data_IF_070068920175
#
_entry.id   IF_070068920175
#
_cell.length_a   1.000
_cell.length_b   1.000
_cell.length_c   1.000
_cell.angle_alpha   90.00
_cell.angle_beta   90.00
_cell.angle_gamma   90.00
#
_symmetry.space_group_name_H-M   'P 1'
#
loop_
_entity.id
_entity.type
_entity.pdbx_description
1 polymer ?
#
# COMPACT_ATOMS: atom_id res chain seq x y z
N UNK A 1 -16.54 -30.23 -17.39
CA UNK A 1 -15.18 -30.19 -16.30
C UNK A 1 -14.30 -31.39 -17.06
N UNK A 2 -13.52 -30.78 -17.74
CA UNK A 2 -12.50 -31.88 -18.04
C UNK A 2 -11.65 -32.74 -16.81
N UNK A 3 -10.65 -33.64 -16.99
CA UNK A 3 -10.48 -34.10 -15.98
C UNK A 3 -8.73 -33.60 -16.06
N UNK A 4 -9.14 -32.75 -15.03
CA UNK A 4 -7.20 -32.13 -14.99
C UNK A 4 -6.47 -33.18 -14.04
N UNK A 5 -4.85 -32.65 -14.48
CA UNK A 5 -3.98 -33.79 -14.03
C UNK A 5 -4.02 -33.58 -12.38
N UNK A 6 -4.98 -32.80 -11.75
CA UNK A 6 -4.63 -32.39 -10.01
C UNK A 6 -5.61 -33.12 -9.42
N UNK A 7 -6.64 -33.80 -10.22
CA UNK A 7 -7.68 -33.99 -9.53
C UNK A 7 -7.95 -35.37 -8.76
N UNK A 8 -6.69 -36.52 -9.28
CA UNK A 8 -6.40 -37.50 -8.89
C UNK A 8 -5.95 -37.45 -7.39
N UNK A 9 -4.92 -36.09 -7.21
CA UNK A 9 -4.20 -36.12 -6.50
C UNK A 9 -4.91 -35.63 -4.72
N UNK A 10 -6.17 -35.26 -4.74
CA UNK A 10 -7.01 -35.04 -3.62
C UNK A 10 -8.12 -35.37 -3.43
N UNK A 11 -8.88 -35.81 -2.42
CA UNK A 11 -10.23 -36.24 -2.59
C UNK A 11 -10.97 -35.60 -3.74
N UNK A 12 -12.14 -36.67 -3.89
CA UNK A 12 -12.81 -36.65 -5.02
C UNK A 12 -13.62 -35.27 -4.66
N UNK A 13 -14.16 -35.26 -3.64
CA UNK A 13 -15.14 -33.80 -2.69
C UNK A 13 -14.41 -32.77 -2.72
N UNK A 14 -12.94 -32.77 -2.82
CA UNK A 14 -12.34 -31.61 -2.72
C UNK A 14 -12.12 -30.64 -4.16
N UNK A 15 -12.42 -32.01 -5.25
CA UNK A 15 -11.82 -31.07 -7.07
C UNK A 15 -13.05 -30.12 -7.27
N UNK A 16 -14.41 -30.19 -6.66
CA UNK A 16 -15.61 -28.92 -7.01
C UNK A 16 -14.73 -27.65 -6.19
N UNK A 17 -14.44 -28.58 -4.97
CA UNK A 17 -13.90 -26.67 -4.23
C UNK A 17 -12.74 -25.64 -4.75
N UNK A 18 -12.15 -26.47 -5.04
CA UNK A 18 -10.58 -26.15 -5.61
C UNK A 18 -10.77 -25.60 -7.18
N UNK A 19 -11.57 -26.35 -8.12
CA UNK A 19 -12.29 -25.76 -9.28
C UNK A 19 -12.65 -24.08 -9.10
N UNK A 20 -13.53 -24.11 -7.91
CA UNK A 20 -14.36 -23.05 -8.21
C UNK A 20 -13.67 -22.27 -7.42
N UNK A 21 -12.89 -22.28 -6.29
CA UNK A 21 -11.83 -21.54 -5.85
C UNK A 21 -10.43 -20.74 -6.82
N UNK A 22 -9.83 -21.50 -7.45
CA UNK A 22 -9.12 -21.45 -8.54
C UNK A 22 -10.00 -20.10 -9.51
N UNK A 23 -11.18 -20.18 -9.96
CA UNK A 23 -11.75 -19.06 -11.05
C UNK A 23 -12.17 -18.43 -9.98
N UNK A 24 -12.14 -18.04 -8.88
CA UNK A 24 -12.49 -16.84 -8.23
C UNK A 24 -11.43 -16.20 -7.49
N UNK A 25 -9.91 -16.75 -7.32
CA UNK A 25 -8.13 -16.53 -7.29
C UNK A 25 -8.08 -15.42 -8.53
N UNK A 26 -8.47 -16.04 -9.84
CA UNK A 26 -8.30 -15.35 -10.80
C UNK A 26 -9.05 -13.68 -10.88
N UNK A 27 -10.02 -13.53 -10.23
CA UNK A 27 -10.79 -12.38 -10.30
C UNK A 27 -10.42 -11.39 -8.69
N UNK A 28 -9.45 -12.21 -8.22
CA UNK A 28 -9.06 -11.29 -6.68
C UNK A 28 -8.45 -10.48 -6.79
N UNK A 29 -8.91 -9.26 -5.83
CA UNK A 29 -8.26 -7.72 -6.17
C UNK A 29 -6.88 -7.74 -5.21
N UNK A 30 -6.15 -7.14 -6.04
CA UNK A 30 -4.69 -7.26 -5.13
C UNK A 30 -4.97 -6.78 -3.49
N UNK A 31 -4.15 -7.64 -2.75
CA UNK A 31 -3.98 -7.76 -1.29
C UNK A 31 -3.52 -6.18 -0.93
N UNK A 32 -4.29 -5.44 0.31
CA UNK A 32 -4.30 -4.01 0.53
C UNK A 32 -2.83 -4.46 1.42
N UNK A 33 -2.42 -3.55 2.05
CA UNK A 33 -1.47 -3.54 3.41
C UNK A 33 -1.49 -4.41 4.31
N UNK A 34 -1.11 -5.06 4.80
CA UNK A 34 -1.42 -6.15 5.83
C UNK A 34 -1.45 -4.91 7.85
N UNK A 35 -2.11 -5.17 8.24
CA UNK A 35 -2.06 -4.50 9.01
C UNK A 35 -1.06 -5.04 10.16
N UNK A 36 -0.39 -4.28 11.44
CA UNK A 36 0.98 -4.20 12.12
C UNK A 36 0.40 -5.61 12.88
N UNK A 37 -0.91 -5.65 13.54
CA UNK A 37 -1.04 -7.04 14.45
C UNK A 37 -0.46 -8.35 13.70
N UNK A 38 -1.13 -8.33 12.17
CA UNK A 38 -0.69 -9.48 11.52
C UNK A 38 0.91 -9.46 10.97
N UNK A 39 1.59 -8.60 10.53
CA UNK A 39 2.82 -8.40 10.60
C UNK A 39 3.77 -8.48 11.60
N UNK A 40 3.31 -8.56 12.66
CA UNK A 40 4.02 -9.29 13.95
C UNK A 40 4.01 -10.45 14.12
N UNK A 41 3.11 -11.31 13.71
CA UNK A 41 3.21 -13.00 13.79
C UNK A 41 4.03 -12.90 12.33
N UNK A 42 4.38 -12.11 11.68
CA UNK A 42 5.23 -12.49 10.41
C UNK A 42 6.76 -12.76 10.61
N UNK A 43 7.43 -13.84 10.14
CA UNK A 43 9.15 -14.07 10.14
C UNK A 43 9.99 -12.64 10.05
N UNK A 44 10.58 -12.33 10.85
CA UNK A 44 11.56 -10.88 10.70
C UNK A 44 11.94 -10.73 9.37
N UNK A 45 12.74 -11.71 8.25
CA UNK A 45 12.71 -11.47 7.08
C UNK A 45 11.50 -10.66 6.09
N UNK A 46 10.63 -11.70 6.50
CA UNK A 46 9.00 -11.57 5.44
C UNK A 46 8.57 -10.65 5.73
N UNK A 47 8.56 -10.01 7.28
CA UNK A 47 8.53 -8.74 7.65
C UNK A 47 8.98 -7.39 7.15
N UNK A 48 10.50 -7.66 7.00
CA UNK A 48 11.06 -6.71 6.79
C UNK A 48 10.72 -6.23 4.69
N UNK A 49 10.33 -7.44 4.21
CA UNK A 49 10.35 -7.75 2.87
C UNK A 49 8.90 -6.54 2.30
N UNK A 50 7.70 -7.34 3.43
CA UNK A 50 6.97 -6.55 3.26
C UNK A 50 6.53 -5.09 3.87
N UNK A 51 7.47 -4.84 4.66
CA UNK A 51 7.69 -3.10 5.00
C UNK A 51 8.85 -2.38 4.45
N UNK A 52 9.32 -2.74 3.21
CA UNK A 52 10.72 -2.24 2.94
C UNK A 52 10.14 -1.19 1.70
N UNK A 53 8.75 -1.47 1.31
CA UNK A 53 8.31 -0.29 0.54
C UNK A 53 7.72 0.87 1.08
N UNK A 54 7.77 0.99 2.50
CA UNK A 54 7.09 2.10 3.09
C UNK A 54 8.28 3.00 2.78
N UNK A 55 8.17 4.49 2.81
CA UNK A 55 8.56 5.47 2.20
C UNK A 55 9.64 5.56 3.53
N UNK A 56 11.08 5.83 3.41
CA UNK A 56 11.69 5.72 4.25
C UNK A 56 12.56 7.35 4.22
N UNK A 57 12.66 8.36 5.20
CA UNK A 57 13.27 9.43 5.31
C UNK A 57 12.73 10.64 5.72
N UNK A 58 12.55 12.35 5.17
CA UNK A 58 12.74 13.15 5.44
C UNK A 58 11.70 13.37 4.09
N UNK A 59 10.27 14.23 4.44
CA UNK A 59 9.21 14.51 3.42
C UNK A 59 9.88 15.14 2.11
N UNK A 60 10.83 15.74 2.06
CA UNK A 60 11.34 16.09 0.55
C UNK A 60 12.10 14.75 0.40
N UNK A 61 12.96 13.85 0.54
CA UNK A 61 13.36 12.61 0.60
C UNK A 61 12.15 11.33 -0.09
N UNK A 62 11.07 11.61 0.71
CA UNK A 62 9.41 10.72 0.21
C UNK A 62 9.24 11.47 -0.77
N UNK A 63 8.96 12.28 -1.02
CA UNK A 63 8.63 13.31 -2.39
C UNK A 63 9.49 12.83 -3.65
N UNK A 64 10.74 12.87 -3.22
CA UNK A 64 12.03 12.57 -4.46
C UNK A 64 11.89 11.78 -4.74
N UNK A 65 11.73 10.45 -3.82
CA UNK A 65 11.26 9.29 -4.61
C UNK A 65 10.10 8.98 -5.15
N UNK A 66 9.33 9.48 -4.43
CA UNK A 66 7.52 9.00 -5.25
C UNK A 66 7.98 9.53 -6.62
N UNK A 67 8.37 11.12 -6.66
CA UNK A 67 8.29 11.33 -8.58
C UNK A 67 9.27 10.79 -9.28
N UNK A 68 10.54 10.24 -8.59
CA UNK A 68 10.90 9.10 -9.34
C UNK A 68 10.31 8.26 -9.73
N UNK A 69 10.13 7.29 -8.82
CA UNK A 69 8.82 5.67 -9.35
C UNK A 69 8.19 5.88 -9.98
N UNK A 70 7.10 7.06 -9.81
CA UNK A 70 6.34 7.89 -11.03
C UNK A 70 6.92 7.88 -12.62
N UNK A 71 7.57 8.63 -12.75
CA UNK A 71 7.99 8.70 -13.89
C UNK A 71 8.63 7.66 -14.38
N UNK A 72 9.52 7.09 -13.72
CA UNK A 72 10.19 5.69 -14.30
C UNK A 72 9.02 4.79 -14.59
N UNK A 73 7.88 4.26 -13.54
CA UNK A 73 6.57 3.42 -14.34
C UNK A 73 6.12 4.24 -15.87
N UNK A 74 6.05 5.42 -15.75
CA UNK A 74 5.26 5.46 -17.05
C UNK A 74 6.33 5.52 -17.81
N UNK A 75 7.73 5.23 -17.79
CA UNK A 75 8.65 5.01 -19.36
C UNK A 75 9.18 6.05 -19.31
N UNK A 76 8.80 7.14 -19.23
CA UNK A 76 9.19 8.52 -19.59
C UNK A 76 10.63 9.37 -19.51
N UNK A 77 11.39 8.21 -18.90
CA UNK A 77 12.92 8.58 -18.21
C UNK A 77 14.04 9.52 -19.24
N UNK A 78 13.34 9.40 -20.37
CA UNK A 78 14.44 10.16 -21.91
C UNK A 78 13.73 11.32 -21.88
N UNK A 79 13.03 12.12 -21.63
CA UNK A 79 12.21 13.70 -21.38
C UNK A 79 12.88 14.71 -20.52
N UNK A 80 13.56 14.23 -19.82
CA UNK A 80 14.09 16.04 -18.61
C UNK A 80 15.33 14.93 -17.94
N UNK A 81 15.97 15.57 -17.32
CA UNK A 81 16.96 14.95 -16.47
C UNK A 81 15.89 14.43 -14.90
N UNK A 82 15.40 13.30 -14.85
CA UNK A 82 14.59 12.70 -13.91
C UNK A 82 14.76 13.37 -12.71
N UNK A 83 16.88 13.43 -11.88
CA UNK A 83 17.32 13.94 -11.16
C UNK A 83 16.89 15.13 -10.77
N UNK A 84 17.04 15.81 -11.99
CA UNK A 84 16.92 17.48 -11.00
C UNK A 84 15.36 17.82 -11.07
N UNK A 85 14.47 16.94 -12.00
CA UNK A 85 12.56 17.49 -11.62
C UNK A 85 12.61 16.32 -10.23
N UNK A 86 12.96 15.64 -9.90
CA UNK A 86 12.66 14.88 -8.48
C UNK A 86 13.09 15.58 -7.26
N UNK A 87 14.49 16.33 -7.43
CA UNK A 87 14.92 16.94 -6.28
C UNK A 87 14.87 18.25 -6.32
N UNK A 88 14.23 18.82 -7.42
CA UNK A 88 13.40 20.09 -7.56
C UNK A 88 11.74 20.35 -6.43
N UNK A 89 11.11 18.53 -7.09
CA UNK A 89 10.04 18.60 -6.24
C UNK A 89 10.16 18.51 -5.17
N UNK A 90 11.20 17.41 -4.65
CA UNK A 90 11.56 17.74 -3.05
C UNK A 90 11.67 19.05 -2.02
N UNK A 91 12.60 19.71 -2.99
CA UNK A 91 13.23 21.41 -2.12
C UNK A 91 11.32 22.04 -2.50
N UNK A 92 10.59 21.94 -3.29
CA UNK A 92 9.71 23.14 -3.63
C UNK A 92 9.22 22.72 -2.59
N UNK A 93 8.61 24.19 -1.94
CA UNK A 93 7.83 24.60 -0.06
C UNK A 93 6.62 23.84 -0.84
N UNK A 94 5.98 24.45 -2.03
CA UNK A 94 4.53 24.32 -2.43
C UNK A 94 4.04 23.00 -2.36
N UNK A 95 4.84 22.52 -3.22
CA UNK A 95 4.76 20.83 -3.30
C UNK A 95 4.61 20.17 -1.93
N UNK A 96 5.26 20.32 -0.87
CA UNK A 96 5.60 19.43 0.15
C UNK A 96 4.26 19.81 1.22
N UNK A 97 3.81 21.11 1.13
CA UNK A 97 2.46 21.90 2.00
C UNK A 97 1.75 21.13 1.09
N UNK A 98 1.40 20.82 -0.11
CA UNK A 98 -0.01 19.92 -0.67
C UNK A 98 0.29 18.74 -0.41
N UNK A 99 1.37 18.00 -0.72
CA UNK A 99 1.41 16.53 0.16
C UNK A 99 1.05 16.65 1.29
N UNK A 100 1.70 17.51 2.41
CA UNK A 100 0.65 17.46 3.49
C UNK A 100 -0.64 17.76 3.48
N UNK A 101 -0.74 18.05 2.97
CA UNK A 101 -2.63 18.60 2.78
C UNK A 101 -3.08 17.47 2.45
N UNK A 102 -3.17 16.70 1.31
CA UNK A 102 -3.52 15.32 0.67
C UNK A 102 -3.55 14.46 1.93
N UNK A 103 -2.17 14.09 2.10
CA UNK A 103 -1.95 12.95 3.32
C UNK A 103 -2.83 13.08 4.16
N UNK A 104 -3.50 14.65 4.77
CA UNK A 104 -3.97 14.57 6.21
C UNK A 104 -5.52 14.64 5.91
N UNK A 105 -6.18 14.98 4.57
CA UNK A 105 -7.33 14.60 4.08
C UNK A 105 -7.68 12.99 3.56
N UNK A 106 -6.70 12.30 3.14
CA UNK A 106 -6.90 11.16 2.68
C UNK A 106 -7.18 10.00 3.92
N UNK A 107 -5.95 10.64 4.85
CA UNK A 107 -5.71 9.81 5.96
C UNK A 107 -7.65 9.86 7.18
N UNK A 108 -7.72 11.45 6.94
CA UNK A 108 -9.14 11.71 7.57
C UNK A 108 -10.53 10.60 6.95
N UNK A 109 -10.18 10.80 5.67
CA UNK A 109 -11.24 10.10 4.97
C UNK A 109 -11.66 8.96 5.56
N UNK A 110 -10.08 8.29 5.34
CA UNK A 110 -10.19 6.50 5.63
C UNK A 110 -10.48 6.62 7.14
N UNK A 111 -9.75 7.13 8.05
CA UNK A 111 -10.65 6.90 9.65
C UNK A 111 -11.90 7.05 9.87
N UNK A 112 -12.44 8.06 8.97
CA UNK A 112 -13.69 8.20 8.76
C UNK A 112 -14.42 7.19 8.72
N UNK A 113 -14.09 6.42 7.54
CA UNK A 113 -14.85 5.73 6.75
C UNK A 113 -14.83 3.66 6.86
N UNK A 114 -13.43 3.80 8.36
CA UNK A 114 -12.98 2.51 8.93
C UNK A 114 -13.97 1.87 9.60
N UNK A 115 -14.74 0.74 9.67
CA UNK A 115 -15.76 0.76 10.65
C UNK A 115 -14.52 -0.08 12.45
N UNK A 116 -13.06 -0.47 11.94
CA UNK A 116 -12.84 -0.99 12.95
C UNK A 116 -11.84 -0.20 13.98
N UNK A 117 -11.91 1.60 13.32
CA UNK A 117 -11.84 2.69 14.12
C UNK A 117 -12.39 3.45 15.14
N UNK A 118 -12.27 3.75 15.98
CA UNK A 118 -12.77 4.17 17.23
C UNK A 118 -11.78 4.98 18.17
N UNK A 119 -12.15 6.36 18.11
CA UNK A 119 -10.79 7.64 18.70
C UNK A 119 -10.68 7.25 20.12
N UNK A 120 -11.49 5.70 20.78
CA UNK A 120 -11.70 5.74 22.04
C UNK A 120 -10.15 4.69 22.06
N UNK A 121 -9.97 3.35 21.25
CA UNK A 121 -9.17 2.13 20.70
C UNK A 121 -7.80 3.36 20.17
N UNK A 122 -7.60 4.30 19.59
CA UNK A 122 -7.18 4.86 18.71
C UNK A 122 -6.81 6.63 19.23
N UNK A 123 -6.50 6.69 20.59
CA UNK A 123 -6.73 8.31 21.03
C UNK A 123 -5.63 9.18 20.19
N UNK A 124 -3.97 8.38 20.23
CA UNK A 124 -2.92 8.80 19.47
C UNK A 124 -3.45 9.69 17.92
N UNK A 125 -4.19 8.32 17.17
CA UNK A 125 -4.29 9.02 15.71
C UNK A 125 -5.31 9.90 15.56
N UNK A 126 -6.35 9.93 16.47
CA UNK A 126 -7.90 10.50 16.60
C UNK A 126 -6.54 11.66 17.08
N UNK A 127 -6.51 12.29 17.73
CA UNK A 127 -5.87 13.52 18.27
C UNK A 127 -4.93 14.29 17.11
N UNK A 128 -3.76 13.60 16.64
CA UNK A 128 -3.01 13.68 15.51
C UNK A 128 -3.96 14.22 14.35
N UNK A 129 -4.87 13.31 13.75
CA UNK A 129 -5.70 13.56 12.61
C UNK A 129 -7.17 14.76 12.85
N UNK A 130 -7.63 14.29 14.21
CA UNK A 130 -8.74 15.46 14.07
C UNK A 130 -8.53 16.76 14.75
N UNK A 131 -7.29 16.77 16.06
CA UNK A 131 -7.31 18.19 16.76
C UNK A 131 -6.86 18.98 15.30
N UNK A 132 -7.46 19.93 15.46
CA UNK A 132 -7.10 21.00 14.42
C UNK A 132 -6.40 22.25 15.32
N UNK A 133 -4.92 22.78 15.24
CA UNK A 133 -4.48 23.89 15.39
C UNK A 133 -3.48 24.33 14.20
#
# INVERSE_FOLDING_TARGET
IGSESWHGQVPEDWVPIIARDAQKQRRQNPQGPFSDAYLSGMPSKRRKIVTSSKPQGSLPQVITESVRQAVTATGLSTVAPLESVAQAAGASLEIQTAYRSLLRTNVQANLRDNEDFTPERFPNAANYFNNTS
#
